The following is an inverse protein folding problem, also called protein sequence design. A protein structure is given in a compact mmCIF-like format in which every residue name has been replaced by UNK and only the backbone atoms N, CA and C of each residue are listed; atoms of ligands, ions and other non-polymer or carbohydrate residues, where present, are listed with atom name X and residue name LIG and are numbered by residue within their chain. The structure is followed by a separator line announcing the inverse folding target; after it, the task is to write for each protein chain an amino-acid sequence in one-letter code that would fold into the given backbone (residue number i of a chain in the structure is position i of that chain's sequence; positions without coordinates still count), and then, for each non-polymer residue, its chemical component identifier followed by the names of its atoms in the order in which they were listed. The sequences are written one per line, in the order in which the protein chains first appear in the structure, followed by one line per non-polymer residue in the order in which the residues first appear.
data_IF_920076615142
#
_entry.id   IF_920076615142
#
_cell.length_a   1.000
_cell.length_b   1.000
_cell.length_c   1.000
_cell.angle_alpha   90.00
_cell.angle_beta   90.00
_cell.angle_gamma   90.00
#
_symmetry.space_group_name_H-M   'P 1'
#
loop_
_entity.id
_entity.type
_entity.pdbx_description
1 polymer ?
#
# COMPACT_ATOMS: atom_id res chain seq x y z
N UNK A 1 -24.07 -19.38 3.73
CA UNK A 1 -23.59 -20.68 2.94
C UNK A 1 -21.74 -21.35 3.13
N UNK A 2 -21.21 -21.78 4.12
CA UNK A 2 -19.82 -21.72 3.92
C UNK A 2 -19.27 -22.56 3.26
N UNK A 3 -18.63 -22.60 2.02
CA UNK A 3 -18.62 -23.20 1.01
C UNK A 3 -16.96 -23.63 1.51
N UNK A 4 -17.43 -25.65 1.62
CA UNK A 4 -15.96 -26.28 2.19
C UNK A 4 -14.68 -26.50 1.61
N UNK A 5 -14.48 -25.77 0.18
CA UNK A 5 -13.76 -25.34 -0.35
C UNK A 5 -12.81 -24.28 -0.51
N UNK A 6 -14.02 -23.36 0.04
CA UNK A 6 -13.31 -21.98 0.26
C UNK A 6 -11.94 -21.67 0.62
N UNK A 7 -11.69 -21.08 -0.44
CA UNK A 7 -10.01 -20.67 0.52
C UNK A 7 -9.77 -19.34 0.83
N UNK A 8 -10.97 -18.37 1.13
CA UNK A 8 -11.27 -17.02 1.71
C UNK A 8 -10.85 -17.08 2.81
N UNK A 9 -10.84 -17.94 4.04
CA UNK A 9 -10.34 -17.75 5.27
C UNK A 9 -8.74 -17.89 5.34
N UNK A 10 -8.14 -18.88 4.51
CA UNK A 10 -6.87 -18.80 5.07
C UNK A 10 -5.97 -18.02 4.05
N UNK A 11 -6.99 -17.33 2.72
CA UNK A 11 -5.78 -16.19 2.23
C UNK A 11 -6.22 -14.93 3.25
N UNK A 12 -7.59 -14.75 3.96
CA UNK A 12 -7.43 -13.62 4.85
C UNK A 12 -6.61 -13.68 5.96
N UNK A 13 -5.88 -14.81 6.14
CA UNK A 13 -5.36 -15.52 7.51
C UNK A 13 -3.79 -15.01 6.92
N UNK A 14 -3.40 -15.05 5.86
CA UNK A 14 -2.28 -14.55 5.14
C UNK A 14 -1.46 -13.55 4.92
N UNK A 15 -2.83 -12.43 4.71
CA UNK A 15 -2.98 -11.52 4.01
C UNK A 15 -3.06 -10.46 5.48
N UNK A 16 -3.79 -11.58 6.83
CA UNK A 16 -3.65 -10.52 8.19
C UNK A 16 -2.55 -10.51 8.60
N UNK A 17 -1.49 -11.91 8.57
CA UNK A 17 0.03 -12.06 8.83
C UNK A 17 1.09 -10.80 8.04
N UNK A 18 0.59 -11.05 7.00
CA UNK A 18 1.25 -9.25 5.94
C UNK A 18 1.18 -8.30 6.84
N UNK A 19 0.14 -8.10 6.83
CA UNK A 19 -0.67 -6.49 7.37
C UNK A 19 -0.23 -6.13 8.68
N UNK A 20 -0.48 -7.75 9.94
CA UNK A 20 -0.24 -6.94 11.10
C UNK A 20 1.19 -6.98 11.08
N UNK A 21 2.46 -7.50 10.33
CA UNK A 21 3.90 -7.99 10.60
C UNK A 21 4.25 -6.17 10.02
N UNK A 22 3.57 -5.39 9.60
CA UNK A 22 4.00 -4.17 9.23
C UNK A 22 3.83 -3.36 10.27
N UNK A 23 2.35 -3.94 11.08
CA UNK A 23 2.40 -2.92 12.22
C UNK A 23 3.02 -2.77 13.65
N UNK A 24 3.39 -4.65 13.59
CA UNK A 24 4.29 -4.81 14.63
C UNK A 24 6.09 -4.13 14.38
N UNK A 25 6.09 -4.05 12.80
CA UNK A 25 7.55 -3.39 12.61
C UNK A 25 7.52 -1.63 12.95
N UNK A 26 6.42 -1.29 12.59
CA UNK A 26 6.15 0.32 12.24
C UNK A 26 6.08 0.19 14.28
N UNK A 27 5.95 -0.32 15.06
CA UNK A 27 5.90 -0.15 16.74
C UNK A 27 7.43 -0.42 17.39
N UNK A 28 8.13 -1.37 16.65
CA UNK A 28 9.22 -1.70 17.51
C UNK A 28 10.47 -0.87 17.02
N UNK A 29 10.21 -0.34 15.72
CA UNK A 29 10.88 0.89 15.06
C UNK A 29 11.40 2.07 15.95
N UNK A 30 10.64 2.18 16.92
CA UNK A 30 10.05 3.50 17.48
C UNK A 30 11.32 3.22 18.84
N UNK A 31 11.46 1.93 19.75
CA UNK A 31 12.60 1.23 20.70
C UNK A 31 13.55 1.08 19.99
N UNK A 32 14.18 0.71 18.64
CA UNK A 32 15.25 0.26 18.12
C UNK A 32 15.10 0.38 16.77
N UNK A 33 15.52 1.32 15.99
CA UNK A 33 15.65 0.69 14.48
C UNK A 33 16.18 -0.20 13.91
N UNK A 34 17.39 -0.33 14.24
CA UNK A 34 17.72 -1.83 13.98
C UNK A 34 16.61 -3.18 13.75
N UNK A 35 16.12 -3.16 14.19
CA UNK A 35 15.17 -4.29 13.99
C UNK A 35 14.94 -5.34 12.62
N UNK A 36 14.77 -6.11 12.75
CA UNK A 36 15.01 -6.90 11.71
C UNK A 36 13.78 -7.78 12.02
N UNK A 37 13.34 -8.38 10.74
CA UNK A 37 11.56 -8.57 10.66
C UNK A 37 11.87 -10.35 9.65
N UNK A 38 11.37 -11.48 9.41
CA UNK A 38 11.12 -12.12 9.24
C UNK A 38 9.45 -12.49 8.83
N UNK A 39 9.00 -13.20 7.55
CA UNK A 39 7.73 -13.84 7.70
C UNK A 39 7.59 -15.38 6.80
N UNK A 40 7.30 -16.20 7.48
CA UNK A 40 6.88 -17.52 7.02
C UNK A 40 7.89 -18.12 7.11
N UNK A 41 9.41 -17.91 8.10
CA UNK A 41 10.72 -18.14 8.19
C UNK A 41 10.44 -19.53 9.16
N UNK A 42 10.74 -18.69 10.33
CA UNK A 42 10.76 -19.68 11.71
C UNK A 42 9.40 -19.57 12.10
N UNK A 43 8.35 -18.91 12.32
CA UNK A 43 6.95 -18.53 12.61
C UNK A 43 6.43 -17.78 11.49
N UNK A 44 4.80 -17.33 11.78
CA UNK A 44 3.98 -16.76 11.12
C UNK A 44 4.92 -15.39 10.84
N UNK A 45 5.45 -14.71 11.93
CA UNK A 45 6.61 -13.39 11.94
C UNK A 45 7.48 -13.89 13.19
N UNK A 46 8.70 -13.32 12.86
CA UNK A 46 10.19 -13.42 13.20
C UNK A 46 11.09 -11.92 13.70
N UNK A 47 10.69 -11.79 14.71
CA UNK A 47 12.06 -10.88 15.23
C UNK A 47 12.98 -11.58 15.45
N UNK A 48 14.22 -10.79 14.78
CA UNK A 48 16.17 -10.76 14.88
C UNK A 48 16.89 -9.73 15.23
N UNK A 49 17.49 -10.11 16.06
CA UNK A 49 18.36 -8.79 16.11
C UNK A 49 19.78 -9.38 15.64
N UNK A 50 21.17 -8.97 15.11
CA UNK A 50 21.58 -9.47 14.40
C UNK A 50 22.19 -11.01 13.64
N UNK A 51 20.50 -11.11 13.11
CA UNK A 51 20.73 -12.29 12.45
C UNK A 51 19.74 -13.27 13.51
N UNK A 52 19.96 -12.97 14.83
CA UNK A 52 19.44 -14.25 15.55
C UNK A 52 17.91 -13.77 16.26
N UNK A 53 17.00 -14.99 16.13
CA UNK A 53 16.12 -14.52 16.37
C UNK A 53 15.46 -14.37 17.90
N UNK A 54 14.73 -13.34 18.04
CA UNK A 54 14.56 -12.71 19.61
C UNK A 54 12.79 -12.98 20.29
N UNK A 55 12.40 -13.26 19.32
CA UNK A 55 10.54 -13.28 18.73
C UNK A 55 9.80 -14.31 17.95
N UNK A 56 9.71 -15.20 18.33
CA UNK A 56 8.60 -16.09 17.53
C UNK A 56 7.41 -15.60 17.57
N UNK A 57 6.40 -14.91 16.08
CA UNK A 57 5.06 -14.87 16.90
C UNK A 57 4.02 -15.71 15.66
N UNK A 58 3.77 -16.06 16.21
CA UNK A 58 2.20 -16.85 16.22
C UNK A 58 1.12 -16.55 15.76
N UNK A 59 0.84 -15.81 14.76
CA UNK A 59 -0.82 -15.40 14.32
C UNK A 59 -1.86 -15.67 13.94
N UNK A 60 -3.04 -16.00 15.00
CA UNK A 60 -4.61 -16.40 14.91
C UNK A 60 -5.53 -15.39 14.05
N UNK A 61 -5.68 -15.30 13.18
CA UNK A 61 -6.88 -14.25 12.88
C UNK A 61 -8.41 -15.23 12.52
N UNK A 62 -9.48 -14.41 13.14
CA UNK A 62 -10.87 -14.76 13.14
C UNK A 62 -11.50 -13.49 12.49
N UNK A 63 -12.88 -13.31 11.86
CA UNK A 63 -13.60 -12.51 11.62
C UNK A 63 -14.58 -12.63 12.92
N UNK A 64 -14.81 -13.96 13.37
CA UNK A 64 -15.75 -14.03 14.11
C UNK A 64 -15.22 -13.17 15.77
N UNK A 65 -16.11 -12.28 15.71
CA UNK A 65 -16.32 -10.98 17.09
C UNK A 65 -16.18 -11.67 18.35
N UNK A 66 -16.65 -13.54 18.70
CA UNK A 66 -16.48 -13.76 19.95
C UNK A 66 -16.25 -15.19 19.83
N UNK A 67 -14.94 -15.50 19.42
CA UNK A 67 -14.62 -16.73 19.64
C UNK A 67 -13.35 -16.82 21.33
N UNK A 68 -13.73 -17.79 21.83
CA UNK A 68 -13.17 -17.56 23.44
C UNK A 68 -12.00 -19.19 23.28
N UNK A 69 -11.00 -18.65 23.44
CA UNK A 69 -9.66 -19.59 23.61
C UNK A 69 -9.97 -20.30 25.20
N UNK A 70 -10.61 -21.86 24.79
CA UNK A 70 -11.11 -22.46 25.96
C UNK A 70 -9.40 -23.26 25.87
N UNK A 71 -8.81 -23.80 27.38
CA UNK A 71 -8.06 -24.71 27.51
C UNK A 71 -7.81 -25.98 26.22
N UNK A 72 -8.71 -26.45 25.99
CA UNK A 72 -9.08 -27.07 24.88
C UNK A 72 -9.18 -26.61 22.98
N UNK A 73 -8.97 -25.25 23.33
CA UNK A 73 -8.75 -24.57 21.81
C UNK A 73 -7.90 -25.46 20.83
N UNK A 74 -8.08 -26.21 19.19
CA UNK A 74 -7.68 -26.97 18.91
C UNK A 74 -6.43 -25.43 18.46
N UNK A 75 -7.07 -24.45 17.88
CA UNK A 75 -6.01 -23.42 17.63
C UNK A 75 -4.81 -23.29 18.16
N UNK A 76 -4.71 -23.58 19.83
CA UNK A 76 -3.74 -22.75 20.30
C UNK A 76 -2.64 -24.62 20.76
N UNK A 77 -3.88 -25.63 20.26
CA UNK A 77 -3.01 -26.59 20.72
C UNK A 77 -2.55 -27.04 19.50
N UNK A 78 -2.93 -26.44 18.09
CA UNK A 78 -1.59 -26.95 16.99
C UNK A 78 -0.35 -26.07 17.32
N UNK A 79 -0.76 -24.74 17.42
CA UNK A 79 0.65 -24.01 17.91
C UNK A 79 1.71 -24.52 19.00
N UNK A 80 0.92 -25.44 20.07
CA UNK A 80 1.53 -25.67 21.14
C UNK A 80 2.44 -27.27 20.46
N UNK A 81 1.67 -27.99 19.61
CA UNK A 81 2.37 -29.08 18.64
C UNK A 81 3.88 -28.64 17.80
N UNK A 82 3.47 -27.52 17.50
CA UNK A 82 4.81 -27.23 16.46
C UNK A 82 5.83 -26.69 17.29
N UNK A 83 5.57 -25.64 18.39
CA UNK A 83 6.77 -25.76 19.56
C UNK A 83 6.90 -27.23 20.12
N UNK A 84 6.36 -27.86 20.57
CA UNK A 84 6.66 -29.24 21.42
C UNK A 84 7.71 -29.74 20.10
N UNK A 85 7.00 -30.34 18.78
CA UNK A 85 8.10 -30.99 18.22
C UNK A 85 9.57 -30.58 17.46
N UNK A 86 9.67 -29.23 17.46
CA UNK A 86 10.74 -28.56 17.24
C UNK A 86 11.53 -28.36 18.11
N UNK A 87 10.75 -28.40 19.88
CA UNK A 87 12.00 -28.50 21.17
C UNK A 87 12.34 -30.30 21.34
N UNK A 88 11.32 -31.15 20.99
CA UNK A 88 11.88 -32.14 21.54
C UNK A 88 13.25 -33.17 19.54
N UNK A 89 12.71 -32.01 18.78
CA UNK A 89 13.81 -32.37 17.80
C UNK A 89 15.66 -32.02 17.70
N UNK A 90 15.17 -30.83 18.47
CA UNK A 90 16.64 -29.22 18.48
C UNK A 90 17.15 -29.58 19.75
N UNK A 91 16.41 -29.92 21.17
CA UNK A 91 16.92 -29.84 22.18
C UNK A 91 16.34 -28.59 22.92
N UNK A 92 16.48 -27.53 22.07
CA UNK A 92 16.71 -25.80 22.77
C UNK A 92 15.16 -25.39 21.05
N UNK A 93 13.92 -24.68 21.96
CA UNK A 93 14.30 -23.66 20.61
C UNK A 93 14.91 -22.66 21.23
N UNK A 94 15.07 -22.40 19.81
CA UNK A 94 16.49 -20.77 19.61
C UNK A 94 16.81 -20.48 20.76
N UNK A 95 17.80 -20.74 21.82
CA UNK A 95 17.80 -20.49 23.18
C UNK A 95 17.64 -19.09 23.79
N UNK A 96 17.35 -18.18 22.87
CA UNK A 96 16.57 -17.09 23.63
C UNK A 96 15.48 -16.27 23.25
N UNK A 97 15.23 -17.12 22.39
CA UNK A 97 13.32 -16.68 21.42
C UNK A 97 12.24 -16.46 23.06
N UNK A 98 11.62 -15.87 23.00
CA UNK A 98 10.06 -15.87 23.51
C UNK A 98 9.31 -16.40 22.13
N UNK A 99 7.88 -16.80 22.43
CA UNK A 99 7.23 -17.56 21.75
C UNK A 99 5.89 -16.62 21.94
N UNK A 100 5.42 -16.14 20.97
CA UNK A 100 4.26 -15.03 21.44
C UNK A 100 2.56 -15.37 20.57
N UNK A 101 2.13 -16.12 20.88
CA UNK A 101 0.34 -16.25 20.58
C UNK A 101 0.00 -14.90 20.01
N UNK A 102 -0.10 -14.48 19.18
CA UNK A 102 -1.02 -13.23 18.78
C UNK A 102 -2.81 -13.84 18.51
N UNK A 103 -3.64 -13.52 18.78
CA UNK A 103 -4.89 -14.14 18.61
C UNK A 103 -5.98 -12.68 18.68
N UNK A 104 -6.65 -12.66 17.42
CA UNK A 104 -8.44 -12.07 17.50
C UNK A 104 -9.24 -12.85 18.77
N UNK A 105 -9.18 -13.96 19.17
CA UNK A 105 -10.20 -14.06 19.79
C UNK A 105 -9.42 -14.25 21.44
N UNK A 106 -11.00 -14.40 22.33
CA UNK A 106 -10.63 -13.60 23.68
C UNK A 106 -10.31 -14.89 24.38
N UNK A 107 -9.08 -14.90 25.63
CA UNK A 107 -8.80 -15.87 26.34
C UNK A 107 -9.58 -15.79 27.62
N UNK A 108 -10.40 -16.58 27.92
CA UNK A 108 -11.36 -16.47 29.37
C UNK A 108 -10.65 -16.36 30.68
N UNK A 109 -10.91 -15.87 31.36
CA UNK A 109 -10.24 -15.47 32.84
C UNK A 109 -10.27 -16.79 33.55
N UNK A 110 -8.97 -16.94 33.67
CA UNK A 110 -8.70 -18.40 34.59
C UNK A 110 -8.16 -19.37 33.48
N UNK A 111 -8.28 -19.17 32.37
CA UNK A 111 -7.58 -20.08 31.40
C UNK A 111 -5.92 -20.12 31.10
N UNK A 112 -5.48 -21.23 31.08
CA UNK A 112 -4.37 -21.23 30.35
C UNK A 112 -3.33 -20.10 29.76
N UNK A 113 -4.10 -19.52 28.49
CA UNK A 113 -4.15 -18.20 27.82
C UNK A 113 -4.05 -17.41 28.29
N UNK A 114 -4.97 -16.65 29.78
CA UNK A 114 -5.21 -15.93 29.90
C UNK A 114 -3.81 -15.83 30.91
N UNK A 115 -3.64 -16.84 32.06
CA UNK A 115 -2.10 -16.82 32.74
C UNK A 115 -1.23 -16.65 32.21
N UNK A 116 -0.77 -16.74 30.47
CA UNK A 116 0.24 -16.45 29.65
C UNK A 116 0.29 -14.97 29.09
N UNK A 117 -0.68 -14.17 29.56
CA UNK A 117 -1.21 -12.65 29.25
C UNK A 117 0.78 -12.20 29.90
N UNK A 118 1.11 -11.37 29.33
CA UNK A 118 2.34 -10.44 29.00
C UNK A 118 1.50 -9.74 30.53
N UNK A 119 2.56 -9.38 31.60
CA UNK A 119 2.37 -8.36 32.86
C UNK A 119 2.62 -8.83 34.20
N UNK A 120 2.02 -8.05 35.52
CA UNK A 120 2.22 -8.58 36.50
C UNK A 120 1.61 -9.91 37.15
N UNK A 121 0.60 -10.18 36.58
CA UNK A 121 -0.61 -11.23 36.77
C UNK A 121 -0.23 -12.54 36.35
N UNK A 122 0.98 -12.26 35.12
CA UNK A 122 1.52 -13.61 34.62
C UNK A 122 1.98 -14.78 35.39
N UNK A 123 0.97 -15.77 35.49
CA UNK A 123 1.59 -17.15 36.27
C UNK A 123 1.98 -18.53 35.18
N UNK A 124 2.97 -18.62 34.58
CA UNK A 124 3.84 -19.72 34.28
C UNK A 124 3.05 -21.27 34.45
N UNK A 125 3.64 -21.28 36.32
CA UNK A 125 2.86 -22.67 36.74
C UNK A 125 1.81 -23.19 36.63
N UNK A 126 0.29 -22.18 36.63
CA UNK A 126 -0.71 -22.53 36.69
C UNK A 126 -1.45 -22.68 35.39
N UNK A 127 -0.48 -21.66 34.11
CA UNK A 127 -0.63 -22.11 32.49
C UNK A 127 -0.30 -23.70 32.75
N UNK A 128 0.68 -23.84 33.47
CA UNK A 128 1.29 -25.49 32.87
C UNK A 128 0.21 -26.53 33.33
N UNK A 129 -0.03 -26.02 34.72
CA UNK A 129 -1.08 -27.23 35.10
C UNK A 129 -2.58 -27.78 34.58
N UNK A 130 -2.99 -26.16 33.96
CA UNK A 130 -3.90 -26.22 33.07
C UNK A 130 -3.80 -26.62 32.02
N UNK A 131 -2.84 -26.38 31.31
CA UNK A 131 -2.66 -27.18 30.14
C UNK A 131 -2.15 -29.02 30.10
N UNK A 132 -1.16 -29.14 31.31
CA UNK A 132 -1.18 -30.81 31.39
C UNK A 132 -2.52 -31.54 31.96
N UNK A 133 -3.60 -30.91 32.95
CA UNK A 133 -4.66 -31.47 33.26
C UNK A 133 -5.59 -31.37 31.75
N UNK A 134 -5.74 -30.57 31.04
CA UNK A 134 -6.64 -30.63 29.46
C UNK A 134 -6.08 -31.69 28.95
N UNK A 135 -4.63 -31.80 28.43
CA UNK A 135 -3.75 -32.50 27.78
C UNK A 135 -4.45 -34.29 27.96
N UNK A 136 -4.42 -34.55 29.36
CA UNK A 136 -4.64 -35.61 30.22
C UNK A 136 -6.24 -35.93 30.74
N UNK A 137 -7.02 -35.40 29.78
CA UNK A 137 -8.42 -35.30 30.31
C UNK A 137 -9.57 -35.11 29.33
N UNK A 138 -8.91 -34.53 27.72
CA UNK A 138 -9.76 -33.76 26.96
C UNK A 138 -9.67 -35.02 26.01
N UNK A 139 -11.11 -35.79 25.39
CA UNK A 139 -11.32 -36.09 24.55
C UNK A 139 -11.02 -35.74 23.22
N UNK A 140 -10.72 -34.27 22.46
CA UNK A 140 -10.74 -33.88 21.28
C UNK A 140 -9.74 -34.89 20.63
N UNK A 141 -10.54 -35.43 19.39
CA UNK A 141 -9.63 -35.93 18.30
C UNK A 141 -8.93 -34.84 17.55
N UNK A 142 -8.99 -33.70 17.31
CA UNK A 142 -8.59 -33.20 16.80
C UNK A 142 -7.22 -32.57 17.34
N UNK A 143 -6.55 -32.24 19.20
CA UNK A 143 -5.70 -32.15 19.49
C UNK A 143 -5.07 -33.32 19.92
N UNK A 144 -5.10 -34.48 19.46
CA UNK A 144 -4.73 -35.87 20.32
C UNK A 144 -3.25 -35.59 19.90
N UNK A 145 -3.31 -35.32 18.52
CA UNK A 145 -1.30 -35.28 17.97
C UNK A 145 -0.48 -34.32 18.98
N UNK A 146 -0.94 -33.30 18.97
CA UNK A 146 -0.75 -32.27 19.79
C UNK A 146 -0.64 -32.39 21.49
N UNK A 147 -1.47 -32.96 21.97
CA UNK A 147 -1.61 -33.70 23.70
C UNK A 147 0.38 -34.68 23.70
N UNK A 148 -0.05 -35.49 22.36
CA UNK A 148 0.98 -36.68 21.85
C UNK A 148 2.72 -35.85 22.17
N UNK A 149 2.76 -34.88 21.71
CA UNK A 149 3.73 -34.28 21.35
C UNK A 149 4.48 -33.17 22.30
N UNK A 150 3.89 -32.42 23.09
CA UNK A 150 3.59 -31.89 24.32
C UNK A 150 3.73 -33.20 25.64
N UNK A 151 3.15 -34.22 25.78
CA UNK A 151 3.69 -34.95 26.77
C UNK A 151 4.70 -36.10 26.46
N UNK A 152 4.52 -35.78 24.91
CA UNK A 152 6.22 -36.38 24.64
C UNK A 152 7.77 -35.27 25.41
N UNK A 153 7.51 -34.16 25.89
CA UNK A 153 8.22 -33.77 26.44
C UNK A 153 8.11 -34.21 28.31
N UNK A 154 9.99 -33.84 28.39
CA UNK A 154 9.92 -34.20 29.66
C UNK A 154 9.35 -32.91 30.67
N UNK A 155 8.85 -33.19 31.90
CA UNK A 155 8.13 -31.95 33.10
C UNK A 155 9.18 -30.94 32.83
N UNK A 156 10.45 -31.13 32.55
CA UNK A 156 11.52 -29.53 32.86
C UNK A 156 11.46 -29.15 31.23
N UNK A 157 11.01 -29.81 30.06
CA UNK A 157 10.97 -29.32 28.94
C UNK A 157 9.86 -28.78 28.85
N UNK A 158 8.37 -29.22 29.57
CA UNK A 158 6.85 -28.29 29.41
C UNK A 158 6.94 -27.13 30.16
N UNK A 159 7.16 -27.09 31.39
CA UNK A 159 7.84 -25.68 31.90
C UNK A 159 8.33 -25.18 31.42
N UNK A 160 9.89 -25.59 30.27
CA UNK A 160 10.45 -24.38 29.97
C UNK A 160 9.97 -23.57 28.68
N UNK A 161 9.25 -24.64 28.13
CA UNK A 161 8.58 -24.35 26.87
C UNK A 161 7.31 -23.13 27.23
N UNK A 162 6.44 -23.70 28.18
CA UNK A 162 5.39 -22.89 28.70
C UNK A 162 6.00 -21.19 29.45
N UNK A 163 7.35 -21.52 30.26
CA UNK A 163 7.87 -20.16 30.39
C UNK A 163 8.26 -19.34 29.32
N UNK A 164 8.20 -19.45 27.86
CA UNK A 164 8.78 -18.96 27.00
C UNK A 164 7.31 -18.67 26.17
N UNK A 165 6.23 -19.27 26.06
CA UNK A 165 5.13 -18.32 25.91
C UNK A 165 4.32 -17.40 26.28
N UNK A 166 4.27 -16.23 25.58
CA UNK A 166 3.59 -15.04 25.75
C UNK A 166 2.18 -15.38 24.71
N UNK A 167 0.84 -14.90 25.38
CA UNK A 167 -0.44 -14.68 24.90
C UNK A 167 -0.69 -12.63 24.67
N UNK A 168 -0.58 -12.64 23.25
CA UNK A 168 -1.86 -11.77 23.26
C UNK A 168 -3.10 -11.53 22.41
N UNK A 169 -3.98 -12.12 23.46
CA UNK A 169 -5.52 -11.77 23.57
C UNK A 169 -6.49 -10.57 22.65
N UNK A 170 -7.47 -10.91 22.17
CA UNK A 170 -8.37 -9.70 21.76
C UNK A 170 -7.82 -8.61 20.77
N UNK A 171 -6.37 -9.26 19.88
CA UNK A 171 -5.60 -8.30 19.29
C UNK A 171 -6.81 -8.52 17.39
N UNK A 172 -6.66 -7.17 17.16
CA UNK A 172 -7.23 -6.56 15.98
C UNK A 172 -7.00 -7.58 15.25
N UNK A 173 -8.49 -7.65 14.28
CA UNK A 173 -8.43 -8.26 12.94
C UNK A 173 -8.43 -7.44 11.99
N UNK A 174 -7.60 -8.13 10.31
CA UNK A 174 -7.00 -7.45 9.39
C UNK A 174 -7.81 -5.97 9.41
N UNK A 175 -9.16 -5.86 9.01
CA UNK A 175 -9.70 -4.50 9.04
C UNK A 175 -9.11 -3.51 10.09
N UNK A 176 -9.17 -4.09 11.59
CA UNK A 176 -9.11 -3.09 12.71
C UNK A 176 -7.44 -2.58 12.48
N UNK A 177 -6.72 -3.53 12.18
CA UNK A 177 -5.31 -3.21 11.96
C UNK A 177 -5.17 -2.24 11.01
N UNK A 178 -5.71 -2.11 9.82
CA UNK A 178 -5.75 -0.84 8.77
C UNK A 178 -5.78 0.07 9.60
N UNK A 179 -6.80 0.51 10.44
CA UNK A 179 -7.16 1.60 11.27
C UNK A 179 -6.25 2.04 12.16
N UNK A 180 -5.40 1.04 12.64
CA UNK A 180 -4.15 1.16 13.90
C UNK A 180 -2.79 1.75 12.44
N UNK A 181 -2.95 1.34 11.28
CA UNK A 181 -1.85 1.90 10.59
C UNK A 181 -2.01 3.43 10.72
N UNK A 182 -3.49 3.58 10.14
CA UNK A 182 -3.46 4.89 10.25
C UNK A 182 -3.74 5.83 11.42
N UNK A 183 -3.69 5.45 12.59
CA UNK A 183 -3.48 5.51 13.64
C UNK A 183 -2.05 6.64 13.77
N UNK A 184 -0.95 5.47 13.83
CA UNK A 184 0.38 5.59 13.86
C UNK A 184 1.06 6.72 12.62
N UNK A 185 -0.10 6.65 11.92
CA UNK A 185 0.40 7.62 10.68
C UNK A 185 0.07 8.84 11.05
N UNK A 186 -0.62 9.15 11.72
CA UNK A 186 -1.37 10.75 12.08
C UNK A 186 0.22 11.64 12.76
N UNK A 187 0.71 11.26 13.00
CA UNK A 187 1.72 12.16 13.70
C UNK A 187 2.53 12.44 12.86
N UNK A 188 2.70 12.01 11.78
CA UNK A 188 3.89 12.32 10.48
C UNK A 188 3.18 13.49 9.31
N UNK A 189 1.81 12.85 8.97
CA UNK A 189 1.12 13.56 7.92
C UNK A 189 -0.06 14.02 7.96
N UNK A 190 -0.67 15.19 6.98
CA UNK A 190 -1.98 15.53 7.17
C UNK A 190 -3.01 14.14 6.71
N UNK A 191 -2.81 13.85 5.85
CA UNK A 191 -3.45 12.70 4.83
C UNK A 191 -2.84 11.55 5.13
N UNK A 192 -3.21 10.74 6.65
CA UNK A 192 -3.08 9.77 6.90
C UNK A 192 -2.57 8.08 6.06
N UNK A 193 -4.08 8.23 5.50
CA UNK A 193 -4.58 7.52 4.87
C UNK A 193 -3.78 7.44 3.66
N UNK A 194 -3.37 8.29 2.68
CA UNK A 194 -2.78 8.57 1.72
C UNK A 194 -1.20 7.73 2.32
N UNK A 195 -0.54 8.15 3.35
CA UNK A 195 0.28 7.62 3.26
C UNK A 195 0.59 6.15 3.72
N UNK A 196 -0.68 5.71 4.57
CA UNK A 196 -0.85 4.00 4.84
C UNK A 196 -0.63 3.03 3.47
N UNK A 197 -1.61 3.73 2.67
CA UNK A 197 -1.72 3.22 1.48
C UNK A 197 -0.84 2.92 0.21
N UNK A 198 0.27 4.09 0.66
CA UNK A 198 1.73 3.82 0.11
C UNK A 198 2.68 2.87 0.43
N UNK A 199 2.39 3.14 1.80
CA UNK A 199 3.65 2.11 2.47
C UNK A 199 3.02 0.89 2.79
N UNK A 200 2.00 0.30 2.61
CA UNK A 200 1.30 -0.85 2.61
C UNK A 200 1.63 -1.86 0.90
N UNK A 201 1.67 -0.33 0.02
CA UNK A 201 1.83 -0.83 -1.29
C UNK A 201 3.95 -1.30 -1.16
N UNK A 202 4.66 -0.39 -0.39
CA UNK A 202 6.10 -1.01 -0.68
C UNK A 202 5.99 -1.48 0.16
N UNK A 203 5.51 -2.08 0.93
CA UNK A 203 5.40 -3.42 2.38
C UNK A 203 5.10 -4.42 1.39
N UNK A 204 4.12 -4.62 1.10
CA UNK A 204 3.22 -5.75 0.10
C UNK A 204 4.88 -6.31 -1.36
N UNK A 205 5.48 -5.06 -1.39
CA UNK A 205 6.54 -5.80 -2.20
C UNK A 205 7.78 -5.97 -1.22
N UNK A 206 8.05 -5.77 -0.62
CA UNK A 206 9.24 -5.96 0.40
C UNK A 206 9.12 -7.86 0.64
N UNK A 207 7.80 -7.85 1.23
CA UNK A 207 7.59 -9.08 1.32
C UNK A 207 7.40 -10.49 0.59
N UNK A 208 6.87 -9.87 -0.89
CA UNK A 208 7.21 -10.79 -2.12
C UNK A 208 8.46 -11.11 -2.45
N UNK A 209 9.33 -9.94 -1.98
CA UNK A 209 10.98 -10.43 -2.24
C UNK A 209 11.41 -11.18 -1.50
N UNK A 210 10.99 -11.00 -0.26
CA UNK A 210 11.57 -12.05 1.01
C UNK A 210 11.06 -12.65 0.67
N UNK A 211 9.53 -13.31 0.60
CA UNK A 211 8.89 -15.21 0.15
C UNK A 211 9.67 -15.56 -0.85
N UNK A 212 10.13 -14.96 -2.04
CA UNK A 212 10.76 -15.17 -3.33
C UNK A 212 12.05 -15.46 -3.19
N UNK A 213 12.83 -15.00 -2.30
CA UNK A 213 14.59 -15.09 -2.18
C UNK A 213 14.40 -15.08 -1.18
N UNK A 214 14.31 -16.21 -0.39
CA UNK A 214 14.91 -16.12 1.29
C UNK A 214 16.29 -15.87 1.74
N UNK A 215 16.95 -16.56 0.99
CA UNK A 215 18.61 -16.54 0.65
C UNK A 215 18.90 -15.62 0.56
N UNK A 216 18.71 -14.36 0.01
CA UNK A 216 19.06 -12.84 -0.55
C UNK A 216 19.06 -11.99 0.49
N UNK A 217 17.51 -12.05 0.41
CA UNK A 217 16.93 -11.18 2.01
C UNK A 217 16.78 -11.73 2.89
N UNK A 218 17.15 -12.18 3.81
CA UNK A 218 16.57 -12.87 5.02
C UNK A 218 15.71 -11.87 5.87
N UNK A 219 15.93 -10.89 6.07
CA UNK A 219 14.89 -9.60 6.75
C UNK A 219 14.59 -9.13 6.16
N UNK A 220 13.32 -8.63 6.38
CA UNK A 220 13.07 -6.81 6.43
C UNK A 220 13.15 -5.89 7.41
N UNK A 221 14.28 -4.65 6.86
CA UNK A 221 14.73 -3.95 7.97
C UNK A 221 13.84 -2.66 9.19
N UNK A 222 14.27 -2.61 9.95
CA UNK A 222 13.20 -1.15 10.39
C UNK A 222 13.84 0.12 9.84
N UNK A 223 15.33 0.14 9.41
CA UNK A 223 15.83 1.02 8.69
C UNK A 223 15.36 1.56 7.28
N UNK A 224 15.02 0.38 6.72
CA UNK A 224 14.40 0.19 5.02
C UNK A 224 12.70 0.67 5.26
N UNK A 225 11.99 0.67 6.21
CA UNK A 225 10.74 1.08 6.77
C UNK A 225 11.18 2.03 7.13
N UNK A 226 11.77 2.80 7.80
CA UNK A 226 11.75 4.61 8.24
C UNK A 226 12.48 4.98 7.09
N UNK A 227 13.18 5.14 6.36
CA UNK A 227 13.96 5.36 5.10
C UNK A 227 12.51 5.67 4.23
N UNK A 228 12.08 4.47 3.77
CA UNK A 228 10.47 4.77 2.92
C UNK A 228 9.70 5.28 3.59
N UNK A 229 9.35 5.53 4.64
CA UNK A 229 8.65 6.23 5.58
C UNK A 229 8.97 7.88 5.41
N UNK A 230 10.05 8.39 5.55
CA UNK A 230 10.20 9.23 5.77
C UNK A 230 10.54 9.99 4.25
N UNK A 231 10.51 9.29 3.05
CA UNK A 231 10.17 9.54 1.61
C UNK A 231 9.09 9.53 1.30
N UNK A 232 8.00 8.80 1.46
CA UNK A 232 6.61 9.47 1.62
C UNK A 232 6.29 10.18 2.35
N UNK A 233 6.25 10.61 3.60
CA UNK A 233 6.30 11.84 4.25
C UNK A 233 6.47 12.80 3.31
N UNK A 234 7.59 13.06 3.16
CA UNK A 234 8.34 14.09 2.10
C UNK A 234 7.25 14.94 1.15
N UNK A 235 6.80 13.50 0.40
CA UNK A 235 6.24 13.72 -0.92
C UNK A 235 4.67 14.01 -0.56
N UNK A 236 4.23 13.74 0.46
CA UNK A 236 2.64 14.36 1.14
C UNK A 236 2.53 15.94 2.32
N UNK A 237 3.93 16.40 1.87
CA UNK A 237 3.92 17.73 2.57
C UNK A 237 3.01 18.71 1.51
N UNK A 238 2.67 19.66 2.25
CA UNK A 238 1.80 20.95 1.59
C UNK A 238 2.53 21.61 0.34
N UNK A 239 3.92 21.53 0.18
CA UNK A 239 4.96 22.20 -0.80
C UNK A 239 4.86 20.61 -1.95
N UNK A 240 4.60 19.84 -1.69
CA UNK A 240 4.83 19.06 -3.02
C UNK A 240 3.62 17.93 -3.19
N UNK A 241 3.24 16.75 -3.50
CA UNK A 241 2.57 16.15 -4.05
C UNK A 241 3.17 14.82 -4.74
N UNK A 242 2.72 13.67 -4.37
CA UNK A 242 3.05 12.07 -4.96
C UNK A 242 2.79 12.17 -6.16
N UNK A 243 3.48 11.26 -7.20
CA UNK A 243 3.41 10.72 -8.41
C UNK A 243 3.60 9.27 -8.11
N UNK A 244 2.32 8.68 -8.57
CA UNK A 244 1.71 7.91 -8.16
C UNK A 244 1.51 6.91 -9.10
N UNK A 245 1.68 7.45 -10.54
CA UNK A 245 1.70 6.65 -12.34
C UNK A 245 3.07 6.99 -12.89
N UNK A 246 3.06 5.66 -13.58
CA UNK A 246 4.67 5.92 -14.25
C UNK A 246 3.65 6.30 -15.76
N UNK A 247 4.29 6.61 -16.66
CA UNK A 247 4.27 7.00 -17.83
C UNK A 247 3.99 5.73 -18.69
N UNK A 248 2.49 5.72 -19.37
CA UNK A 248 2.10 4.12 -20.24
C UNK A 248 1.63 4.51 -21.84
N UNK A 249 2.04 3.97 -22.45
CA UNK A 249 1.28 4.24 -24.17
C UNK A 249 0.04 3.61 -24.28
N UNK A 250 -1.13 5.02 -24.16
CA UNK A 250 -2.14 3.85 -24.26
C UNK A 250 -2.83 4.28 -25.81
N UNK A 251 -3.34 3.43 -25.88
CA UNK A 251 -4.33 3.23 -27.40
C UNK A 251 -5.53 4.17 -27.57
N UNK A 252 -5.09 5.02 -28.38
CA UNK A 252 -6.75 6.16 -28.66
C UNK A 252 -7.65 5.60 -28.69
N UNK A 253 -8.09 4.06 -29.21
CA UNK A 253 -9.34 3.45 -29.66
C UNK A 253 -9.70 3.22 -27.70
N UNK A 254 -9.33 3.33 -26.79
CA UNK A 254 -9.53 3.61 -25.24
C UNK A 254 -10.72 4.97 -24.80
N UNK A 255 -10.15 5.77 -25.68
CA UNK A 255 -10.77 6.65 -25.42
C UNK A 255 -12.07 7.40 -25.77
N UNK A 256 -12.74 7.65 -24.84
CA UNK A 256 -14.36 7.93 -25.25
C UNK A 256 -14.06 9.06 -26.29
N UNK A 257 -15.45 9.17 -26.89
CA UNK A 257 -15.30 10.34 -28.11
C UNK A 257 -14.93 11.32 -27.07
N UNK A 258 -15.58 12.15 -26.07
CA UNK A 258 -15.37 13.56 -25.07
C UNK A 258 -14.22 13.52 -24.88
N UNK A 259 -12.97 12.93 -24.72
CA UNK A 259 -11.91 12.37 -24.28
C UNK A 259 -10.88 12.67 -25.65
N UNK A 260 -11.52 12.67 -26.91
CA UNK A 260 -10.75 12.67 -27.85
C UNK A 260 -10.72 13.96 -28.83
N UNK A 261 -11.18 14.94 -28.04
CA UNK A 261 -11.07 15.83 -28.73
C UNK A 261 -9.86 16.86 -28.87
N UNK A 262 -9.00 16.82 -27.79
CA UNK A 262 -7.62 17.41 -27.64
C UNK A 262 -6.39 16.68 -28.49
N UNK A 263 -7.15 15.18 -29.39
CA UNK A 263 -6.49 14.27 -30.25
C UNK A 263 -6.86 15.20 -31.73
N UNK A 264 -7.81 15.62 -31.43
CA UNK A 264 -8.47 16.18 -33.11
C UNK A 264 -7.78 17.35 -33.07
N UNK A 265 -7.59 18.08 -31.87
CA UNK A 265 -6.84 19.67 -31.71
C UNK A 265 -5.23 18.82 -32.47
N UNK A 266 -4.94 18.14 -31.85
CA UNK A 266 -3.10 17.85 -32.17
C UNK A 266 -3.23 17.06 -33.75
N UNK A 267 -4.14 16.63 -33.95
CA UNK A 267 -4.21 16.22 -35.76
C UNK A 267 -4.07 17.84 -36.78
N UNK A 268 -4.63 18.82 -36.19
CA UNK A 268 -4.32 19.79 -37.09
C UNK A 268 -3.20 20.30 -37.06
N UNK A 269 -2.02 20.04 -36.25
CA UNK A 269 -0.83 20.18 -36.01
C UNK A 269 0.31 19.27 -36.17
N UNK A 270 -0.21 18.17 -35.81
CA UNK A 270 0.86 17.16 -35.94
C UNK A 270 0.30 15.77 -37.33
N UNK A 271 1.68 15.39 -37.38
CA UNK A 271 1.30 14.38 -39.01
C UNK A 271 2.15 13.12 -38.60
N UNK A 272 2.84 13.37 -37.08
CA UNK A 272 3.63 11.94 -36.28
C UNK A 272 2.72 11.00 -34.71
N UNK A 273 2.53 9.93 -35.75
CA UNK A 273 1.60 9.74 -34.99
C UNK A 273 2.14 8.59 -33.64
N UNK A 274 3.36 8.86 -33.15
CA UNK A 274 4.02 8.25 -32.41
C UNK A 274 3.78 9.53 -31.09
N UNK A 275 4.27 11.04 -31.73
CA UNK A 275 3.91 11.93 -30.58
C UNK A 275 2.67 12.20 -30.08
N UNK A 276 1.44 11.51 -30.98
CA UNK A 276 -0.04 11.73 -30.72
C UNK A 276 0.15 10.55 -29.97
N UNK A 277 0.55 8.94 -29.70
CA UNK A 277 0.34 8.40 -28.45
C UNK A 277 1.12 8.70 -27.55
N UNK A 278 2.27 9.75 -27.43
CA UNK A 278 2.46 9.89 -26.16
C UNK A 278 1.60 11.07 -25.79
N UNK A 279 1.21 11.92 -26.20
CA UNK A 279 0.03 13.00 -26.03
C UNK A 279 -1.09 12.25 -24.85
N UNK A 280 -1.38 11.44 -25.67
CA UNK A 280 -2.19 10.47 -25.12
C UNK A 280 -2.04 10.11 -23.79
N UNK A 281 -0.95 9.43 -23.81
CA UNK A 281 0.12 8.69 -22.06
C UNK A 281 -0.52 9.79 -21.00
N UNK A 282 0.43 11.03 -21.80
CA UNK A 282 0.54 12.19 -20.71
C UNK A 282 -1.30 13.00 -20.13
N UNK A 283 -2.03 12.85 -21.30
CA UNK A 283 -3.32 12.72 -20.90
C UNK A 283 -3.74 12.21 -20.16
N UNK A 284 -3.56 11.10 -19.96
CA UNK A 284 -4.04 9.96 -19.12
C UNK A 284 -3.44 9.65 -17.73
N UNK A 285 -2.11 10.02 -17.53
CA UNK A 285 -1.49 9.55 -16.62
C UNK A 285 -2.03 11.21 -15.46
N UNK A 286 -1.68 12.22 -15.89
CA UNK A 286 -2.50 13.48 -15.44
C UNK A 286 -3.77 13.54 -14.99
N UNK A 287 -5.00 12.80 -15.82
CA UNK A 287 -6.23 12.51 -15.66
C UNK A 287 -6.23 11.99 -14.68
N UNK A 288 -5.29 10.63 -14.65
CA UNK A 288 -5.35 9.67 -13.22
C UNK A 288 -5.00 10.28 -12.25
N UNK A 289 -4.01 10.92 -12.44
CA UNK A 289 -2.89 11.43 -11.17
C UNK A 289 -3.81 12.40 -10.45
N UNK A 290 -4.44 13.48 -10.71
CA UNK A 290 -5.49 14.59 -10.32
C UNK A 290 -6.34 13.97 -9.96
N UNK A 291 -7.32 12.78 -10.75
CA UNK A 291 -8.23 12.24 -9.98
C UNK A 291 -8.12 11.59 -8.60
N UNK A 292 -7.00 10.92 -8.17
CA UNK A 292 -6.46 10.40 -7.02
C UNK A 292 -5.99 11.38 -6.13
N UNK A 293 -5.68 12.49 -6.36
CA UNK A 293 -5.23 13.26 -5.35
C UNK A 293 -6.24 13.75 -4.91
N UNK A 294 -7.59 14.09 -5.79
CA UNK A 294 -8.72 14.83 -5.47
C UNK A 294 -9.59 14.09 -4.40
N UNK A 295 -9.70 12.43 -4.93
CA UNK A 295 -9.93 11.76 -3.79
C UNK A 295 -9.84 11.52 -2.84
N UNK A 296 -8.02 11.72 -2.54
CA UNK A 296 -7.60 11.43 -1.43
C UNK A 296 -7.60 12.77 -0.38
N UNK A 297 -7.79 14.06 -1.29
CA UNK A 297 -8.07 14.76 -0.44
C UNK A 297 -6.85 15.50 -0.43
N UNK A 298 -5.21 15.30 -1.49
CA UNK A 298 -4.32 15.85 -1.54
C UNK A 298 -4.03 17.25 -1.96
N UNK A 299 -5.00 17.31 -3.00
CA UNK A 299 -5.52 18.68 -3.43
C UNK A 299 -6.78 19.20 -3.58
N UNK A 300 -6.55 21.00 -3.12
CA UNK A 300 -8.16 21.12 -3.50
C UNK A 300 -8.80 22.03 -4.70
N UNK A 301 -9.83 21.31 -5.34
CA UNK A 301 -10.45 22.13 -6.53
C UNK A 301 -10.38 23.32 -7.06
N UNK A 302 -9.91 24.31 -5.75
CA UNK A 302 -9.24 25.39 -6.59
C UNK A 302 -7.92 25.75 -6.52
N UNK A 303 -6.87 24.74 -5.58
CA UNK A 303 -6.22 25.13 -6.02
C UNK A 303 -5.61 24.33 -7.53
N UNK A 304 -6.10 22.87 -8.00
CA UNK A 304 -6.26 23.27 -9.34
C UNK A 304 -6.36 23.80 -10.24
N UNK A 305 -7.68 24.41 -9.81
CA UNK A 305 -8.14 25.84 -11.08
C UNK A 305 -7.21 27.04 -11.19
N UNK A 306 -6.61 27.48 -9.98
CA UNK A 306 -5.56 28.49 -10.60
C UNK A 306 -4.39 27.62 -10.99
N UNK A 307 -4.35 26.62 -10.69
CA UNK A 307 -2.96 26.25 -11.48
C UNK A 307 -3.38 25.98 -13.21
N UNK A 308 -4.48 25.66 -13.52
CA UNK A 308 -5.03 25.54 -14.61
C UNK A 308 -5.11 27.24 -15.33
N UNK A 309 -5.45 28.07 -14.60
CA UNK A 309 -5.57 29.79 -14.92
C UNK A 309 -4.30 29.68 -15.56
N UNK A 310 -3.53 30.00 -14.74
CA UNK A 310 -2.19 29.66 -14.68
C UNK A 310 -1.39 29.53 -16.27
N UNK A 311 -1.53 27.96 -16.61
CA UNK A 311 -1.40 27.56 -17.43
C UNK A 311 -1.84 28.47 -19.08
N UNK A 312 -3.16 28.36 -19.10
CA UNK A 312 -4.24 29.13 -19.71
C UNK A 312 -3.28 30.09 -20.09
N UNK A 313 -3.35 31.17 -19.12
CA UNK A 313 -2.54 32.56 -19.20
C UNK A 313 -0.66 32.30 -19.75
N UNK A 314 -0.24 31.25 -19.53
CA UNK A 314 1.02 31.35 -20.35
C UNK A 314 0.74 31.07 -21.45
N UNK A 315 0.17 29.81 -22.09
CA UNK A 315 -0.52 29.55 -23.09
C UNK A 315 -0.80 30.39 -23.80
N UNK A 316 -1.96 31.66 -23.68
CA UNK A 316 -2.76 32.63 -24.19
C UNK A 316 -1.20 33.72 -24.44
N UNK A 317 0.04 33.60 -24.11
CA UNK A 317 0.95 34.94 -24.17
C UNK A 317 1.50 34.48 -25.59
N UNK A 318 1.64 32.96 -25.39
CA UNK A 318 2.75 32.10 -26.33
C UNK A 318 1.55 32.18 -28.06
N UNK A 319 0.08 32.13 -27.89
CA UNK A 319 -0.78 31.98 -28.83
C UNK A 319 -0.69 33.86 -29.37
N UNK A 320 -0.63 34.41 -29.08
CA UNK A 320 -0.69 36.16 -29.48
C UNK A 320 0.36 36.22 -30.19
N UNK A 321 1.93 35.26 -29.44
CA UNK A 321 3.11 35.63 -30.26
C UNK A 321 3.13 34.68 -31.52
N UNK A 322 2.67 33.88 -32.10
CA UNK A 322 2.13 32.58 -32.97
C UNK A 322 1.58 33.29 -33.73
N UNK A 323 0.35 34.54 -33.62
CA UNK A 323 -0.46 35.49 -34.15
C UNK A 323 0.30 36.34 -34.52
N UNK A 324 1.05 37.63 -33.85
CA UNK A 324 1.93 38.18 -34.47
C UNK A 324 2.96 37.64 -35.39
N UNK A 325 3.33 36.87 -35.62
CA UNK A 325 3.97 35.67 -36.71
C UNK A 325 3.12 35.68 -38.41
N UNK A 326 2.12 36.01 -37.36
CA UNK A 326 1.08 35.09 -39.12
C UNK A 326 1.19 36.35 -39.66
N UNK A 327 1.44 36.11 -41.89
CA UNK A 327 1.11 37.08 -42.34
C UNK A 327 -0.36 37.32 -42.89
N UNK A 328 -0.85 38.58 -43.15
CA UNK A 328 -1.87 39.17 -43.28
C UNK A 328 -2.98 37.89 -43.72
N UNK A 329 -2.50 36.95 -44.73
CA UNK A 329 -3.20 36.23 -45.71
C UNK A 329 -2.61 35.36 -45.44
N UNK A 330 -2.25 33.96 -44.22
CA UNK A 330 -1.65 32.53 -44.01
C UNK A 330 -2.27 31.67 -44.60
N UNK A 331 -1.26 30.64 -45.31
CA UNK A 331 -1.19 29.79 -46.06
C UNK A 331 -1.58 28.20 -45.05
N UNK A 332 -2.40 27.08 -44.96
CA UNK A 332 -2.21 26.52 -44.34
C UNK A 332 -1.18 25.49 -43.83
N UNK A 333 -0.24 25.76 -44.35
CA UNK A 333 1.74 25.14 -44.16
C UNK A 333 1.85 25.83 -43.45
N UNK A 334 1.80 26.87 -42.89
CA UNK A 334 2.70 28.33 -42.13
C UNK A 334 1.65 28.19 -40.78
N UNK A 335 0.50 28.30 -40.91
CA UNK A 335 -0.73 28.11 -39.88
C UNK A 335 -0.26 26.36 -39.00
N UNK A 336 -0.18 25.46 -39.58
CA UNK A 336 0.31 24.07 -39.04
C UNK A 336 1.88 23.79 -38.79
N UNK A 337 2.88 24.83 -39.15
CA UNK A 337 3.67 25.17 -38.36
C UNK A 337 4.38 25.34 -37.21
N UNK A 338 3.20 27.09 -37.47
CA UNK A 338 3.27 27.94 -36.29
C UNK A 338 2.70 27.11 -35.28
N UNK A 339 1.65 26.48 -35.53
CA UNK A 339 0.87 25.85 -34.12
C UNK A 339 1.33 24.49 -33.88
N UNK A 340 2.40 23.84 -34.62
CA UNK A 340 3.39 23.24 -34.07
C UNK A 340 4.11 23.46 -33.44
N UNK A 341 5.05 24.64 -33.42
CA UNK A 341 5.64 25.01 -32.65
C UNK A 341 5.26 25.99 -31.07
N UNK A 342 4.04 26.47 -31.69
CA UNK A 342 3.06 26.26 -30.07
C UNK A 342 3.09 25.55 -29.26
N UNK A 343 2.72 24.28 -29.51
CA UNK A 343 2.47 22.93 -29.22
C UNK A 343 4.09 22.42 -28.97
N UNK A 344 5.51 22.44 -29.36
CA UNK A 344 6.32 21.82 -28.65
C UNK A 344 6.61 22.81 -27.91
N UNK A 345 6.55 24.05 -27.97
CA UNK A 345 6.71 24.79 -26.46
C UNK A 345 5.91 24.42 -25.62
N UNK A 346 4.81 23.86 -25.26
CA UNK A 346 4.02 23.57 -24.38
C UNK A 346 4.72 22.06 -24.03
N UNK A 347 5.07 21.45 -24.90
CA UNK A 347 5.24 19.64 -24.53
C UNK A 347 6.96 19.58 -24.46
N UNK A 348 7.49 20.79 -24.45
CA UNK A 348 9.08 20.50 -23.71
C UNK A 348 9.55 21.91 -23.27
N UNK A 349 8.95 22.82 -23.13
CA UNK A 349 9.39 24.05 -22.58
C UNK A 349 8.33 24.62 -21.52
N UNK A 350 7.31 24.52 -21.22
CA UNK A 350 6.64 24.73 -20.52
C UNK A 350 6.01 23.87 -19.20
N UNK A 351 6.92 23.87 -18.66
CA UNK A 351 6.87 22.67 -17.60
C UNK A 351 6.58 23.50 -15.83
N UNK A 352 5.69 24.40 -15.72
CA UNK A 352 5.16 24.65 -14.85
C UNK A 352 5.24 23.75 -13.62
N UNK A 353 5.71 23.83 -12.24
CA UNK A 353 5.04 23.05 -11.64
C UNK A 353 4.21 23.17 -11.09
N UNK A 354 2.86 22.36 -10.18
CA UNK A 354 1.85 22.53 -9.71
C UNK A 354 2.18 23.58 -7.87
N UNK A 355 2.87 22.83 -7.49
CA UNK A 355 3.83 23.09 -6.21
C UNK A 355 5.07 23.44 -5.94
N UNK A 356 5.85 24.22 -5.45
CA UNK A 356 7.56 24.10 -5.38
C UNK A 356 8.06 23.04 -5.18
N UNK A 357 8.04 22.07 -4.99
CA UNK A 357 8.85 20.56 -5.16
C UNK A 357 8.09 19.34 -5.50
N UNK A 358 6.60 19.75 -6.25
CA UNK A 358 6.29 18.62 -6.97
C UNK A 358 7.02 18.88 -8.18
N UNK A 359 8.21 17.68 -8.54
CA UNK A 359 8.82 18.07 -9.96
C UNK A 359 8.74 16.58 -10.72
N UNK A 360 7.42 16.79 -11.18
CA UNK A 360 6.42 15.98 -12.71
C UNK A 360 6.15 16.98 -13.71
N UNK A 361 7.13 17.40 -14.22
CA UNK A 361 6.67 18.14 -15.54
C UNK A 361 5.89 17.08 -16.63
N UNK A 362 5.71 16.06 -16.59
CA UNK A 362 4.68 15.27 -17.27
C UNK A 362 3.40 15.97 -17.10
N UNK A 363 2.58 15.82 -15.53
CA UNK A 363 1.63 16.69 -15.14
C UNK A 363 1.32 17.76 -16.05
N UNK A 364 1.86 18.33 -16.02
CA UNK A 364 2.02 19.74 -17.43
C UNK A 364 1.51 19.62 -18.68
N UNK A 365 2.33 18.87 -18.67
CA UNK A 365 2.20 17.98 -20.73
C UNK A 365 0.54 17.93 -20.82
N UNK A 366 0.26 16.86 -19.98
CA UNK A 366 -0.97 16.01 -19.89
C UNK A 366 -2.58 17.54 -19.21
N UNK A 367 -1.58 18.11 -18.45
CA UNK A 367 -2.92 19.58 -17.93
C UNK A 367 -3.18 19.96 -19.22
N UNK A 368 -2.57 20.56 -20.36
CA UNK A 368 -1.94 21.24 -21.38
C UNK A 368 -3.23 20.42 -21.92
N UNK A 369 -3.37 19.28 -22.84
CA UNK A 369 -4.08 18.01 -23.16
C UNK A 369 -5.53 18.27 -22.24
N UNK A 370 -5.66 18.38 -21.55
CA UNK A 370 -6.77 18.52 -20.50
C UNK A 370 -7.49 19.33 -21.33
N UNK A 371 -7.30 20.78 -20.71
CA UNK A 371 -7.62 21.92 -21.79
C UNK A 371 -7.87 22.25 -22.76
N UNK A 372 -6.86 21.51 -23.59
CA UNK A 372 -7.38 21.48 -24.80
C UNK A 372 -8.58 20.27 -25.21
N UNK A 373 -8.55 19.40 -24.50
CA UNK A 373 -9.68 18.78 -24.17
C UNK A 373 -11.33 19.13 -24.13
N UNK A 374 -11.07 20.42 -23.08
CA UNK A 374 -12.33 21.18 -22.71
C UNK A 374 -12.19 23.20 -23.31
N UNK A 375 -11.85 22.61 -24.93
CA UNK A 375 -11.52 23.89 -25.35
C UNK A 375 -10.93 25.04 -24.98
N UNK A 376 -10.27 25.05 -23.84
CA UNK A 376 -9.82 26.10 -23.26
C UNK A 376 -8.14 26.29 -23.52
N UNK A 377 -7.74 25.65 -24.21
CA UNK A 377 -6.54 26.13 -24.79
C UNK A 377 -6.68 25.38 -26.87
N UNK A 378 -6.00 25.73 -27.64
CA UNK A 378 -5.71 25.17 -28.99
C UNK A 378 -4.14 25.49 -29.66
N UNK A 379 -4.20 24.70 -30.34
CA UNK A 379 -2.99 24.46 -31.12
C UNK A 379 -2.68 25.27 -32.60
N UNK A 380 -3.93 24.88 -32.93
CA UNK A 380 -3.83 25.88 -34.32
C UNK A 380 -4.52 26.80 -34.39
N UNK A 381 -4.21 28.59 -35.12
CA UNK A 381 -4.84 29.38 -34.98
C UNK A 381 -6.20 29.35 -34.86
N UNK A 382 -6.86 28.54 -36.26
CA UNK A 382 -8.47 28.73 -36.48
C UNK A 382 -8.97 27.23 -35.74
N UNK A 383 -8.14 26.77 -34.72
CA UNK A 383 -8.87 25.75 -34.29
C UNK A 383 -10.30 26.14 -33.77
N UNK A 384 -10.70 26.83 -32.60
CA UNK A 384 -12.29 26.59 -32.73
C UNK A 384 -13.19 26.99 -34.36
N UNK A 385 -12.54 27.49 -34.90
CA UNK A 385 -13.49 27.33 -36.19
C UNK A 385 -13.47 25.58 -37.06
N UNK A 386 -12.61 25.13 -36.62
CA UNK A 386 -12.17 23.68 -37.41
C UNK A 386 -12.67 22.49 -36.52
N UNK A 387 -13.04 23.52 -35.13
CA UNK A 387 -13.44 22.09 -34.19
C UNK A 387 -14.63 22.39 -33.35
N UNK A 388 -15.80 23.30 -34.48
CA UNK A 388 -16.47 23.96 -34.27
C UNK A 388 -18.20 22.72 -34.17
N UNK A 389 -17.80 21.98 -34.87
CA UNK A 389 -18.95 20.56 -34.94
C UNK A 389 -18.61 20.19 -33.71
N UNK A 390 -17.49 19.37 -33.19
CA UNK A 390 -17.09 18.79 -31.46
C UNK A 390 -17.66 20.14 -30.65
N UNK A 391 -17.36 20.96 -30.79
CA UNK A 391 -18.14 21.94 -29.08
C UNK A 391 -19.52 22.18 -29.25
N UNK A 392 -19.97 22.02 -30.41
CA UNK A 392 -21.45 21.72 -30.74
C UNK A 392 -22.01 20.51 -30.37
N UNK A 393 -21.45 19.58 -30.06
CA UNK A 393 -21.59 18.75 -29.60
C UNK A 393 -21.52 17.61 -28.60
N UNK A 394 -20.50 18.58 -28.21
CA UNK A 394 -20.31 18.97 -26.25
C UNK A 394 -21.33 19.28 -25.26
N UNK A 395 -21.30 21.07 -26.32
CA UNK A 395 -22.83 21.86 -25.63
C UNK A 395 -24.02 20.56 -25.62
N UNK A 396 -24.16 20.21 -26.73
CA UNK A 396 -25.52 19.73 -26.63
C UNK A 396 -25.59 17.95 -25.59
N UNK A 397 -24.35 17.51 -25.14
CA UNK A 397 -24.43 16.45 -24.23
C UNK A 397 -24.20 16.62 -22.45
N UNK A 398 -23.96 17.76 -22.47
CA UNK A 398 -23.75 18.22 -20.55
C UNK A 398 -25.42 19.37 -20.55
#
# INVERSE_FOLDING_TARGET
MSDPYSATAAALGYLYQIRFALLLLIRSVREDSAQQLSIECLDDVTFAQEGEPQELIQLKHTLRTRASLTDASTEVWKTLRIWSERLSTTGHLIDQAVLTLVTSAHAADGSAAAQLREGQGRNEVAALTLLQATAATSKSKANRDAYTAFNALTLAQQAWLVSKIRVVDDAPNILDVHDKLIKEARVYVKHPAALVSRLEGWWFRQVVQHLADPTGRPFITGEDLMATTHSLVSQLQDDNLPVDFDFEEIDEAQLSPRERVFVEQLRLVLNNPTRLRMAVGHYYRAYRQRSKWLREGLILPDELKRYEQDLILEWRTQFEIMRDDLDELPDEVDMVRLGRALFNWADTSAMRRLRPRHDDASFSRGSYHMLANDFQVGWHPEFTQRLAHLMADAARGA
#
